data_IF_373547658064
#
_entry.id   IF_373547658064
#
_cell.length_a   1.000
_cell.length_b   1.000
_cell.length_c   1.000
_cell.angle_alpha   90.00
_cell.angle_beta   90.00
_cell.angle_gamma   90.00
#
_symmetry.space_group_name_H-M   'P 1'
#
loop_
_entity.id
_entity.type
_entity.pdbx_description
1 polymer ?
#
# COMPACT_ATOMS: atom_id res chain seq x y z
N UNK A 1 40.99 -12.60 -18.57
CA UNK A 1 39.75 -12.84 -18.84
C UNK A 1 39.21 -11.70 -19.12
N UNK A 2 38.73 -11.86 -20.43
CA UNK A 2 37.83 -10.91 -21.27
C UNK A 2 36.48 -11.83 -20.26
N UNK A 3 35.60 -11.24 -19.76
CA UNK A 3 34.06 -11.29 -19.59
C UNK A 3 33.54 -10.14 -21.08
N UNK A 4 33.26 -11.50 -21.01
CA UNK A 4 31.88 -10.78 -22.54
C UNK A 4 30.49 -10.29 -21.67
N UNK A 5 30.33 -9.36 -21.82
CA UNK A 5 29.08 -8.12 -21.06
C UNK A 5 28.99 -8.51 -23.07
N UNK A 6 26.90 -9.32 -22.48
CA UNK A 6 26.33 -9.49 -23.83
C UNK A 6 25.89 -8.15 -24.77
N UNK A 7 26.09 -7.56 -25.81
CA UNK A 7 25.90 -6.30 -26.15
C UNK A 7 24.52 -5.62 -25.58
N UNK A 8 24.64 -4.77 -24.65
CA UNK A 8 23.76 -3.80 -24.83
C UNK A 8 22.90 -2.90 -25.84
N UNK A 9 22.02 -3.75 -26.84
CA UNK A 9 21.53 -2.87 -27.57
C UNK A 9 20.89 -1.62 -27.10
N UNK A 10 20.55 -0.41 -28.04
CA UNK A 10 20.64 0.86 -27.43
C UNK A 10 19.37 0.97 -26.85
N UNK A 11 19.10 1.51 -25.93
CA UNK A 11 17.79 1.50 -25.24
C UNK A 11 16.88 2.79 -25.96
N UNK A 12 16.72 2.36 -27.42
CA UNK A 12 15.58 3.18 -28.23
C UNK A 12 13.85 2.96 -28.32
N UNK A 13 14.15 2.14 -27.94
CA UNK A 13 12.42 1.65 -27.88
C UNK A 13 12.16 0.66 -27.04
N UNK A 14 12.02 1.23 -25.36
CA UNK A 14 11.06 1.26 -24.71
C UNK A 14 9.77 1.77 -24.63
N UNK A 15 8.87 1.64 -25.08
CA UNK A 15 7.41 2.15 -25.00
C UNK A 15 6.70 2.01 -23.82
N UNK A 16 6.97 2.91 -22.89
CA UNK A 16 6.77 3.68 -21.92
C UNK A 16 5.12 3.38 -21.49
N UNK A 17 4.65 1.92 -21.15
CA UNK A 17 3.04 1.89 -20.75
C UNK A 17 2.75 2.10 -19.76
N UNK A 18 2.97 3.14 -18.56
CA UNK A 18 2.90 3.09 -17.81
C UNK A 18 1.02 3.28 -17.56
N UNK A 19 0.29 2.07 -16.76
CA UNK A 19 -0.80 1.99 -17.21
C UNK A 19 -1.63 2.64 -15.78
N UNK A 20 -0.74 3.49 -15.09
CA UNK A 20 -1.50 3.70 -14.01
C UNK A 20 -0.94 5.50 -13.22
N UNK A 21 -1.85 6.55 -13.60
CA UNK A 21 -1.47 7.52 -13.15
C UNK A 21 -3.22 8.34 -12.98
N UNK A 22 -3.27 8.52 -11.99
CA UNK A 22 -4.29 9.55 -11.30
C UNK A 22 -4.01 11.07 -12.10
N UNK A 23 -4.85 11.19 -13.07
CA UNK A 23 -4.98 12.26 -14.38
C UNK A 23 -4.49 13.76 -13.79
N UNK A 24 -3.59 14.28 -14.73
CA UNK A 24 -3.27 15.87 -14.52
C UNK A 24 -4.88 16.28 -13.53
N UNK A 25 -5.90 16.26 -14.27
CA UNK A 25 -6.98 16.68 -13.79
C UNK A 25 -7.63 16.39 -12.50
N UNK A 26 -7.31 14.83 -12.45
CA UNK A 26 -7.43 14.44 -10.95
C UNK A 26 -7.06 14.89 -10.11
N UNK A 27 -6.05 15.23 -10.48
CA UNK A 27 -4.75 15.85 -9.16
C UNK A 27 -5.22 16.96 -8.55
N UNK A 28 -5.54 17.62 -9.65
CA UNK A 28 -6.12 18.94 -9.40
C UNK A 28 -7.33 19.17 -8.91
N UNK A 29 -8.47 18.66 -8.90
CA UNK A 29 -9.46 17.89 -8.04
C UNK A 29 -9.24 17.97 -6.83
N UNK A 30 -8.54 17.02 -6.22
CA UNK A 30 -8.05 16.70 -5.07
C UNK A 30 -7.32 18.47 -4.27
N UNK A 31 -5.85 18.63 -4.73
CA UNK A 31 -5.62 20.10 -5.19
C UNK A 31 -6.63 21.62 -4.38
N UNK A 32 -7.47 20.96 -4.90
CA UNK A 32 -8.65 21.99 -5.08
C UNK A 32 -9.70 21.70 -3.88
N UNK A 33 -9.86 20.58 -3.31
CA UNK A 33 -10.57 19.86 -2.40
C UNK A 33 -12.11 19.98 -2.82
N UNK A 34 -12.21 19.50 -4.32
CA UNK A 34 -13.35 19.72 -5.05
C UNK A 34 -14.06 17.91 -5.54
N UNK A 35 -13.20 16.82 -5.22
CA UNK A 35 -13.22 15.45 -5.25
C UNK A 35 -13.91 15.07 -4.01
N UNK A 36 -15.55 14.89 -4.29
CA UNK A 36 -16.21 14.25 -3.15
C UNK A 36 -16.12 13.00 -2.82
N UNK A 37 -16.08 12.86 -1.34
CA UNK A 37 -15.48 11.25 -0.98
C UNK A 37 -16.82 9.66 -0.68
N UNK A 38 -17.18 9.16 -0.87
CA UNK A 38 -18.41 8.10 -0.66
C UNK A 38 -18.52 8.69 1.23
N UNK A 39 -20.10 8.78 1.37
CA UNK A 39 -20.19 8.48 2.64
C UNK A 39 -20.04 9.72 3.26
N UNK A 40 -19.57 11.27 2.55
CA UNK A 40 -19.63 12.39 3.35
C UNK A 40 -20.80 12.78 3.96
N UNK A 41 -21.79 12.53 3.50
CA UNK A 41 -23.37 12.89 3.72
C UNK A 41 -23.92 12.00 5.14
N UNK A 42 -22.92 10.48 4.99
CA UNK A 42 -23.84 9.83 5.63
C UNK A 42 -23.26 9.17 7.33
N UNK A 43 -24.02 9.60 8.23
CA UNK A 43 -23.54 9.17 9.75
C UNK A 43 -22.78 7.77 10.14
N UNK A 44 -23.51 7.16 8.81
CA UNK A 44 -23.00 5.37 9.59
C UNK A 44 -21.74 5.52 8.50
N UNK A 45 -20.47 5.21 9.40
CA UNK A 45 -19.80 5.17 8.63
C UNK A 45 -18.97 4.19 8.12
N UNK A 46 -19.36 2.92 8.21
CA UNK A 46 -19.14 1.71 7.89
C UNK A 46 -20.08 0.23 6.56
N UNK A 47 -21.03 0.88 6.48
CA UNK A 47 -21.50 -0.17 5.27
C UNK A 47 -20.70 -0.66 4.37
N UNK A 48 -20.60 -1.39 3.80
CA UNK A 48 -20.12 -2.21 2.98
C UNK A 48 -20.70 -1.42 1.96
N UNK A 49 -19.59 -0.60 0.67
CA UNK A 49 -20.46 0.15 -0.23
C UNK A 49 -21.00 -0.58 -1.34
N UNK A 50 -20.33 -1.63 -1.75
CA UNK A 50 -20.49 -3.06 -2.70
C UNK A 50 -20.63 -4.35 -2.14
N UNK A 51 -21.94 -5.05 -1.98
CA UNK A 51 -21.77 -6.45 -1.81
C UNK A 51 -21.36 -7.40 -2.61
N UNK A 52 -21.31 -7.21 -3.88
CA UNK A 52 -20.98 -7.63 -4.98
C UNK A 52 -19.21 -7.58 -5.41
N UNK A 53 -18.54 -7.15 -4.49
CA UNK A 53 -17.30 -7.08 -5.05
C UNK A 53 -16.37 -7.91 -4.35
N UNK A 54 -16.62 -9.30 -5.84
CA UNK A 54 -15.58 -10.21 -5.25
C UNK A 54 -14.32 -10.19 -5.16
N UNK A 55 -13.81 -10.89 -3.63
CA UNK A 55 -12.53 -10.82 -3.08
C UNK A 55 -11.72 -11.43 -3.90
N UNK A 56 -10.98 -10.35 -4.89
CA UNK A 56 -9.37 -10.68 -5.74
C UNK A 56 -8.37 -10.77 -4.73
N UNK A 57 -8.62 -12.30 -4.61
CA UNK A 57 -7.69 -13.27 -3.62
C UNK A 57 -6.11 -13.07 -4.37
N UNK A 58 -5.27 -12.54 -3.64
CA UNK A 58 -3.65 -12.57 -3.79
C UNK A 58 -3.00 -14.06 -3.07
N UNK A 59 -2.76 -15.08 -4.21
CA UNK A 59 -1.93 -15.85 -3.79
C UNK A 59 -0.61 -15.48 -3.14
N UNK A 60 -0.67 -16.06 -2.30
CA UNK A 60 1.09 -15.59 -1.88
C UNK A 60 1.79 -16.65 -1.30
N UNK A 61 1.46 -18.12 -1.79
CA UNK A 61 2.01 -19.01 -1.38
C UNK A 61 3.25 -19.09 -2.72
N UNK A 62 4.64 -19.82 -1.63
CA UNK A 62 5.60 -20.08 -2.89
C UNK A 62 5.84 -18.78 -3.57
N UNK A 63 5.62 -17.46 -3.09
CA UNK A 63 6.21 -16.37 -4.34
C UNK A 63 7.47 -15.85 -3.46
N UNK A 64 7.75 -14.99 -3.95
CA UNK A 64 9.10 -14.25 -3.59
C UNK A 64 8.23 -12.93 -3.38
N UNK A 65 7.84 -12.49 -2.21
CA UNK A 65 7.47 -10.75 -2.21
C UNK A 65 8.98 -10.04 -2.00
N UNK A 66 8.94 -8.72 -3.26
CA UNK A 66 9.64 -8.17 -2.73
C UNK A 66 9.11 -6.68 -1.68
N UNK A 67 9.78 -6.82 -0.57
CA UNK A 67 8.96 -6.08 0.64
C UNK A 67 8.84 -4.09 0.34
N UNK A 68 7.90 -3.58 0.77
CA UNK A 68 8.12 -1.91 0.50
C UNK A 68 9.07 -1.73 1.28
N UNK A 69 10.37 -0.62 0.24
CA UNK A 69 11.48 -0.42 0.99
C UNK A 69 11.55 0.98 0.66
N UNK A 70 11.04 1.88 1.66
CA UNK A 70 11.22 3.38 1.20
C UNK A 70 12.85 4.46 0.79
N UNK A 71 12.32 5.06 0.41
CA UNK A 71 13.87 6.02 -0.18
C UNK A 71 14.60 5.15 -1.90
N UNK A 72 14.27 3.51 -1.13
CA UNK A 72 15.08 2.76 -2.94
C UNK A 72 14.23 1.85 -3.34
N UNK A 73 13.09 1.40 -2.80
CA UNK A 73 12.10 0.95 -3.81
C UNK A 73 11.31 1.64 -4.77
N UNK A 74 11.89 1.74 -5.72
CA UNK A 74 10.75 2.83 -6.73
C UNK A 74 11.06 1.88 -8.00
N UNK A 75 9.82 2.15 -8.87
CA UNK A 75 9.71 1.90 -10.08
C UNK A 75 10.81 1.09 -10.67
N UNK A 76 12.20 1.45 -10.97
CA UNK A 76 13.13 1.00 -12.08
C UNK A 76 13.87 0.20 -10.96
N UNK A 77 13.57 0.17 -9.39
CA UNK A 77 14.84 -0.62 -8.61
C UNK A 77 13.32 -1.94 -8.73
N UNK A 78 12.30 -1.94 -8.71
CA UNK A 78 11.05 -3.05 -8.55
C UNK A 78 11.26 -3.75 -10.07
N UNK A 79 11.55 -3.18 -11.23
CA UNK A 79 11.49 -3.42 -12.11
C UNK A 79 12.88 -4.76 -12.50
N UNK A 80 14.22 -4.26 -11.81
CA UNK A 80 15.18 -4.98 -12.09
C UNK A 80 14.91 -6.34 -10.91
N UNK A 81 14.11 -5.86 -9.70
CA UNK A 81 14.06 -6.92 -9.24
C UNK A 81 13.11 -7.86 -9.51
N UNK A 82 12.59 -7.43 -10.38
CA UNK A 82 11.25 -8.72 -11.45
C UNK A 82 12.06 -9.26 -12.31
N UNK A 83 13.29 -8.64 -12.74
CA UNK A 83 13.96 -9.57 -13.27
C UNK A 83 14.86 -10.87 -13.21
N UNK A 84 15.28 -10.17 -11.45
CA UNK A 84 15.51 -11.37 -10.95
C UNK A 84 14.92 -12.26 -10.14
N UNK A 85 13.40 -12.59 -10.29
CA UNK A 85 12.86 -13.65 -10.03
C UNK A 85 11.40 -12.91 -9.01
N UNK A 86 11.62 -11.85 -8.77
CA UNK A 86 10.81 -11.23 -8.06
C UNK A 86 9.15 -11.80 -8.13
N UNK A 87 7.89 -12.18 -7.34
CA UNK A 87 7.15 -12.33 -8.14
C UNK A 87 5.89 -11.31 -7.71
N UNK A 88 5.63 -11.10 -6.62
CA UNK A 88 5.28 -9.53 -6.02
C UNK A 88 6.00 -8.77 -5.32
N UNK A 89 5.58 -7.54 -6.10
CA UNK A 89 6.06 -6.25 -5.83
C UNK A 89 5.34 -5.11 -5.06
N UNK A 90 5.91 -4.23 -4.11
CA UNK A 90 5.25 -3.59 -3.15
C UNK A 90 5.69 -1.99 -3.18
N UNK A 91 5.14 -0.97 -3.69
CA UNK A 91 5.34 0.51 -3.72
C UNK A 91 6.52 0.62 -2.36
N UNK A 92 6.73 2.48 -2.42
CA UNK A 92 7.53 2.41 -1.36
C UNK A 92 6.42 3.22 -0.66
N UNK A 93 6.48 3.35 0.89
CA UNK A 93 5.43 3.83 1.66
C UNK A 93 5.03 4.73 1.12
N UNK A 94 3.22 5.70 1.11
CA UNK A 94 2.98 6.81 0.89
C UNK A 94 2.17 7.09 1.83
N UNK A 95 2.29 8.30 2.40
CA UNK A 95 1.38 8.89 3.16
C UNK A 95 0.51 9.51 3.01
N UNK A 96 -0.84 8.86 3.93
CA UNK A 96 -2.02 8.89 2.91
C UNK A 96 -2.39 10.64 3.01
N UNK A 97 -2.35 10.94 3.78
CA UNK A 97 -2.50 12.95 4.05
C UNK A 97 -1.99 13.05 2.63
N UNK A 98 -0.66 12.74 2.45
CA UNK A 98 -0.14 13.35 1.16
C UNK A 98 -0.72 13.02 -0.43
N UNK A 99 -1.28 12.09 -0.30
CA UNK A 99 -2.17 11.40 -1.57
C UNK A 99 -3.41 12.48 -1.42
N UNK A 100 -4.29 12.92 -0.34
CA UNK A 100 -5.33 13.37 -0.09
C UNK A 100 -5.02 14.59 -0.67
N UNK A 101 -3.78 14.89 -0.19
CA UNK A 101 -2.86 16.86 -1.38
C UNK A 101 -2.94 16.49 -2.57
N UNK A 102 -2.95 15.56 -3.19
CA UNK A 102 -2.59 15.42 -4.85
C UNK A 102 -1.25 15.95 -5.05
N UNK A 103 -0.51 15.65 -3.80
CA UNK A 103 0.97 14.96 -3.91
C UNK A 103 1.94 14.98 -5.26
N UNK A 104 2.23 15.08 -6.43
CA UNK A 104 2.65 14.34 -7.33
C UNK A 104 3.56 13.10 -6.89
N UNK A 105 4.54 13.97 -6.11
CA UNK A 105 5.43 12.81 -5.76
C UNK A 105 5.07 11.51 -4.88
N UNK A 106 3.98 11.53 -4.04
CA UNK A 106 3.45 10.79 -3.36
C UNK A 106 2.69 9.82 -4.08
N UNK A 107 2.01 10.33 -5.39
CA UNK A 107 0.74 9.40 -6.40
C UNK A 107 1.97 8.98 -7.59
N UNK A 108 3.27 9.36 -7.34
CA UNK A 108 4.37 8.65 -8.41
C UNK A 108 4.42 7.32 -7.87
N UNK A 109 4.56 7.04 -6.62
CA UNK A 109 4.47 6.02 -5.92
C UNK A 109 3.90 5.02 -6.10
N UNK A 110 2.73 5.03 -6.68
CA UNK A 110 1.96 4.23 -6.85
C UNK A 110 1.78 3.68 -8.27
N UNK A 111 2.76 4.25 -9.12
CA UNK A 111 2.92 3.99 -10.75
C UNK A 111 2.97 2.36 -10.80
N UNK A 112 2.72 1.47 -11.70
CA UNK A 112 3.10 0.57 -12.07
C UNK A 112 3.39 0.12 -13.49
N UNK A 113 4.63 -1.02 -13.54
CA UNK A 113 5.09 -0.83 -14.74
C UNK A 113 4.09 -2.22 -15.54
N UNK A 114 3.84 -2.33 -16.26
CA UNK A 114 3.55 -4.14 -17.01
C UNK A 114 4.56 -5.31 -16.49
N UNK A 115 5.84 -5.19 -16.40
CA UNK A 115 6.70 -6.19 -15.40
C UNK A 115 5.97 -6.44 -14.26
N UNK A 116 5.00 -5.92 -13.83
CA UNK A 116 4.71 -6.39 -12.10
C UNK A 116 3.53 -6.97 -12.53
N UNK A 117 3.28 -8.65 -12.40
CA UNK A 117 1.93 -9.13 -12.48
C UNK A 117 1.27 -9.05 -11.04
N UNK A 118 1.85 -9.13 -9.99
CA UNK A 118 1.34 -8.53 -8.85
C UNK A 118 1.78 -7.39 -8.32
N UNK A 119 1.23 -6.07 -7.97
CA UNK A 119 1.94 -4.92 -7.32
C UNK A 119 0.75 -4.65 -6.32
N UNK A 120 0.89 -4.49 -5.23
CA UNK A 120 0.03 -3.75 -4.03
C UNK A 120 1.02 -2.53 -3.82
N UNK A 121 0.69 -1.64 -3.14
CA UNK A 121 0.25 -0.13 -2.72
C UNK A 121 0.45 -0.09 -1.08
N UNK A 122 1.87 0.34 -0.61
CA UNK A 122 1.78 0.55 0.88
C UNK A 122 1.05 2.07 1.45
N UNK A 123 0.49 1.85 2.12
CA UNK A 123 0.25 3.28 2.81
C UNK A 123 0.71 3.18 4.06
N UNK A 124 0.82 4.93 4.58
CA UNK A 124 1.02 4.70 6.54
C UNK A 124 -0.04 6.01 6.57
N UNK A 125 -0.35 6.01 7.77
CA UNK A 125 -1.39 6.89 8.60
C UNK A 125 -1.40 6.23 9.84
N UNK A 126 -2.43 7.19 10.62
CA UNK A 126 -2.61 7.06 11.76
C UNK A 126 -4.38 7.48 12.26
N UNK A 127 -4.96 8.24 11.23
CA UNK A 127 -6.14 8.71 11.36
C UNK A 127 -6.84 7.74 10.46
N UNK A 128 -7.95 6.95 11.05
CA UNK A 128 -8.80 6.23 9.85
C UNK A 128 -9.84 6.98 9.17
N UNK A 129 -10.17 7.98 8.87
CA UNK A 129 -11.29 8.54 7.93
C UNK A 129 -9.73 9.27 6.95
N UNK A 130 -8.71 9.70 7.39
CA UNK A 130 -7.72 10.09 6.06
C UNK A 130 -6.98 8.64 5.54
N UNK A 131 -7.02 7.47 6.45
CA UNK A 131 -6.68 6.23 5.75
C UNK A 131 -7.53 5.71 5.14
N UNK A 132 -9.12 5.59 5.21
CA UNK A 132 -10.38 5.71 4.46
C UNK A 132 -10.40 6.21 2.99
N UNK A 133 -10.14 7.36 3.02
CA UNK A 133 -10.61 8.20 2.30
C UNK A 133 -9.20 8.09 1.20
N UNK A 134 -8.01 7.78 1.63
CA UNK A 134 -6.79 7.10 0.84
C UNK A 134 -7.11 5.93 -0.27
N UNK A 135 -7.69 5.11 0.63
CA UNK A 135 -8.03 3.73 -0.04
C UNK A 135 -9.27 3.63 -0.70
N UNK A 136 -9.85 4.43 -0.97
CA UNK A 136 -11.55 4.95 -2.13
C UNK A 136 -10.39 5.19 -3.28
N UNK A 137 -9.48 6.76 -2.99
CA UNK A 137 -9.02 7.09 -4.22
C UNK A 137 -8.18 6.13 -4.65
N UNK A 138 -7.07 4.96 -4.22
CA UNK A 138 -6.37 3.91 -4.69
C UNK A 138 -7.09 3.17 -5.38
N UNK A 139 -8.04 2.36 -4.66
CA UNK A 139 -8.85 1.26 -5.06
C UNK A 139 -10.07 2.13 -6.48
N UNK A 140 -10.42 3.66 -6.90
CA UNK A 140 -11.19 3.71 -7.46
C UNK A 140 -9.84 4.01 -8.80
N UNK A 141 -8.75 5.18 -8.58
CA UNK A 141 -8.04 5.37 -9.52
C UNK A 141 -7.10 4.75 -10.05
N UNK A 142 -6.92 3.73 -9.33
CA UNK A 142 -5.15 2.91 -9.70
C UNK A 142 -5.56 1.70 -9.99
N UNK A 143 -4.65 1.00 -11.06
CA UNK A 143 -4.76 -0.30 -11.14
C UNK A 143 -3.78 -1.21 -10.03
N UNK A 144 -3.86 -1.14 -9.18
CA UNK A 144 -3.15 -2.15 -8.32
C UNK A 144 -3.59 -3.52 -7.91
N UNK A 145 -3.45 -4.69 -7.40
CA UNK A 145 -3.59 -5.86 -6.86
C UNK A 145 -4.34 -5.95 -5.22
N UNK A 146 -3.51 -5.07 -4.59
CA UNK A 146 -3.83 -4.99 -3.16
C UNK A 146 -3.58 -3.64 -2.63
N UNK A 147 -3.88 -3.12 -1.30
CA UNK A 147 -3.37 -1.89 -0.39
C UNK A 147 -2.98 -2.48 0.97
N UNK A 148 -1.80 -2.19 1.04
CA UNK A 148 -1.09 -2.49 2.46
C UNK A 148 -0.67 -1.37 3.20
N UNK A 149 -1.27 -1.85 4.87
CA UNK A 149 -0.96 -0.65 6.09
C UNK A 149 0.49 -0.96 6.40
N UNK A 150 0.96 -0.47 6.65
CA UNK A 150 2.40 0.12 6.80
C UNK A 150 2.14 0.05 8.73
N UNK A 151 2.14 -0.86 9.35
CA UNK A 151 2.73 -0.94 10.99
C UNK A 151 3.99 -1.33 11.25
N UNK A 152 4.49 -1.15 10.82
CA UNK A 152 6.30 -1.39 10.64
C UNK A 152 7.49 -0.54 10.55
N UNK A 153 6.99 0.52 10.23
CA UNK A 153 7.85 1.38 10.10
C UNK A 153 8.95 2.14 12.02
N UNK A 154 9.66 2.29 12.16
CA UNK A 154 9.90 3.00 13.58
C UNK A 154 10.86 4.27 13.80
N UNK A 155 10.35 4.94 12.52
CA UNK A 155 10.80 6.57 12.40
C UNK A 155 10.08 7.20 13.29
N UNK A 156 10.98 8.05 13.68
CA UNK A 156 10.26 8.91 14.92
C UNK A 156 9.33 9.85 14.25
N UNK A 157 9.11 10.51 13.31
CA UNK A 157 8.60 10.86 12.15
C UNK A 157 7.53 10.33 12.44
N UNK A 158 6.99 9.11 12.16
CA UNK A 158 5.74 8.48 12.24
C UNK A 158 5.07 7.80 13.34
N UNK A 159 6.35 7.48 14.36
CA UNK A 159 6.18 7.02 15.43
C UNK A 159 5.52 7.80 16.27
N UNK A 160 5.66 9.10 16.04
CA UNK A 160 5.73 10.54 17.47
C UNK A 160 3.64 10.67 16.78
N UNK A 161 3.37 10.47 15.38
CA UNK A 161 2.46 10.91 15.04
C UNK A 161 1.32 9.25 15.33
N UNK A 162 1.72 8.67 16.12
CA UNK A 162 1.08 7.25 16.08
C UNK A 162 0.94 6.59 14.79
N UNK A 163 1.63 6.85 13.63
CA UNK A 163 1.69 5.72 12.54
C UNK A 163 2.70 4.67 12.62
N UNK A 164 3.18 3.88 11.46
CA UNK A 164 3.98 3.03 12.02
C UNK A 164 3.94 1.55 12.87
N UNK A 165 4.87 1.50 13.13
CA UNK A 165 4.97 0.50 14.66
C UNK A 165 4.19 1.22 16.12
N UNK A 166 3.94 2.09 15.94
CA UNK A 166 3.11 3.06 16.89
C UNK A 166 1.84 2.25 16.99
N UNK A 167 1.26 2.37 16.23
CA UNK A 167 -0.18 1.31 15.60
C UNK A 167 -0.52 0.23 16.56
N UNK A 168 0.77 -0.23 16.99
CA UNK A 168 0.79 -1.64 17.34
C UNK A 168 0.30 -1.46 18.87
N UNK A 169 0.88 -0.19 19.89
CA UNK A 169 0.54 0.25 20.97
C UNK A 169 -1.03 -0.04 21.12
N UNK A 170 -2.21 -0.34 20.09
CA UNK A 170 -3.69 0.04 20.02
C UNK A 170 -4.16 -0.59 19.37
N UNK A 171 -4.58 -2.24 19.44
CA UNK A 171 -5.18 -2.96 18.92
C UNK A 171 -6.43 -2.43 18.53
N UNK A 172 -7.46 -1.79 19.36
CA UNK A 172 -8.79 -1.49 18.88
C UNK A 172 -8.21 -0.22 18.09
N UNK A 173 -7.51 0.40 18.19
CA UNK A 173 -7.49 1.51 17.10
C UNK A 173 -6.98 0.72 15.26
N UNK A 174 -6.29 -0.09 15.42
CA UNK A 174 -5.73 -1.04 14.68
C UNK A 174 -6.87 -1.73 13.75
N UNK A 175 -7.85 -2.09 14.74
CA UNK A 175 -9.17 -3.22 14.15
C UNK A 175 -9.79 -1.94 13.42
N UNK A 176 -10.60 -1.04 14.14
CA UNK A 176 -11.07 0.48 13.69
C UNK A 176 -10.67 0.96 12.20
N UNK A 177 -9.23 0.88 11.85
CA UNK A 177 -8.68 1.29 10.63
C UNK A 177 -8.97 0.16 9.40
N UNK A 178 -8.57 -1.09 9.78
CA UNK A 178 -8.66 -2.07 8.90
C UNK A 178 -9.70 -2.83 8.54
N UNK A 179 -10.58 -2.50 9.51
CA UNK A 179 -12.23 -2.64 9.30
C UNK A 179 -12.34 -1.81 8.08
N UNK A 180 -12.21 -0.01 8.58
CA UNK A 180 -12.35 0.73 7.88
C UNK A 180 -11.75 0.77 5.92
N UNK A 181 -10.62 0.44 6.02
CA UNK A 181 -10.48 -0.47 4.95
C UNK A 181 -10.94 -1.14 4.28
N UNK A 182 -11.12 -2.22 5.02
CA UNK A 182 -11.82 -3.51 4.00
C UNK A 182 -13.38 -2.91 3.93
N UNK A 183 -13.70 -2.14 4.29
CA UNK A 183 -15.21 -1.96 3.81
C UNK A 183 -15.48 -0.94 2.58
N UNK A 184 -14.06 0.04 2.67
CA UNK A 184 -14.36 0.93 1.68
C UNK A 184 -13.16 0.16 0.86
N UNK A 185 -12.66 -0.64 0.82
CA UNK A 185 -11.77 -0.76 -0.70
C UNK A 185 -12.32 -2.04 -1.63
N UNK A 186 -11.96 -1.59 -3.12
CA UNK A 186 -11.97 -2.47 -3.71
C UNK A 186 -11.00 -4.01 -4.14
N UNK A 187 -10.11 -3.74 -3.17
CA UNK A 187 -8.77 -4.57 -3.04
C UNK A 187 -8.67 -5.30 -2.19
N UNK A 188 -7.90 -6.49 -2.32
CA UNK A 188 -7.42 -6.95 -0.84
C UNK A 188 -6.59 -5.65 -0.18
N UNK A 189 -6.94 -6.04 1.57
CA UNK A 189 -6.12 -5.19 2.40
C UNK A 189 -5.33 -6.14 3.20
N UNK A 190 -3.77 -5.96 3.24
CA UNK A 190 -2.79 -6.58 4.08
C UNK A 190 -2.08 -5.63 4.83
N UNK A 191 -1.24 -6.31 6.11
CA UNK A 191 -0.77 -5.16 6.54
C UNK A 191 0.72 -6.19 6.76
N UNK A 192 1.38 -4.73 7.13
CA UNK A 192 3.02 -5.31 7.43
C UNK A 192 3.76 -4.77 8.58
N UNK A 193 3.66 -5.41 9.41
CA UNK A 193 3.84 -5.09 11.02
C UNK A 193 5.37 -5.96 11.52
N UNK A 194 6.22 -5.81 12.50
CA UNK A 194 7.19 -5.98 13.97
C UNK A 194 6.48 -6.67 13.85
N UNK A 195 7.60 -7.88 14.67
CA UNK A 195 7.26 -8.59 15.90
C UNK A 195 6.99 -8.00 17.04
N UNK A 196 7.81 -6.54 17.51
CA UNK A 196 7.16 -5.77 19.01
C UNK A 196 8.16 -4.47 18.07
N UNK A 197 7.53 -3.64 19.44
CA UNK A 197 7.84 -2.02 19.18
C UNK A 197 9.37 -1.75 20.41
N UNK A 198 9.23 -2.98 21.01
CA UNK A 198 10.85 -2.63 22.04
C UNK A 198 11.32 -4.32 21.49
N UNK A 199 12.92 -4.05 22.04
CA UNK A 199 13.49 -5.38 21.85
C UNK A 199 13.00 -6.07 23.06
N UNK A 200 12.60 -7.73 23.14
CA UNK A 200 12.88 -8.40 24.39
C UNK A 200 11.06 -8.23 24.29
N UNK A 201 10.43 -7.90 23.26
CA UNK A 201 8.79 -7.78 23.67
C UNK A 201 7.93 -7.86 23.10
N UNK A 202 7.64 -8.99 22.30
CA UNK A 202 6.71 -9.65 20.98
C UNK A 202 5.23 -9.20 21.33
N UNK A 203 4.95 -8.67 20.00
CA UNK A 203 3.37 -7.92 20.62
C UNK A 203 2.91 -9.06 19.33
N UNK A 204 3.46 -8.92 17.78
CA UNK A 204 2.95 -9.71 16.74
C UNK A 204 1.75 -10.77 16.87
N UNK A 205 2.08 -11.99 17.47
CA UNK A 205 1.33 -13.32 18.36
C UNK A 205 0.29 -12.77 18.69
N UNK A 206 -0.01 -12.21 19.28
CA UNK A 206 -1.45 -11.28 19.98
C UNK A 206 -2.68 -10.63 18.86
N UNK A 207 -1.31 -9.74 18.06
CA UNK A 207 -1.85 -8.65 16.49
C UNK A 207 -3.03 -9.81 15.45
N UNK A 208 -1.66 -10.51 15.59
CA UNK A 208 -2.11 -11.81 14.15
C UNK A 208 -4.06 -12.14 14.22
N UNK A 209 -3.56 -12.67 15.05
CA UNK A 209 -5.23 -13.22 15.43
C UNK A 209 -6.66 -12.56 15.27
N UNK A 210 -6.37 -11.06 15.88
CA UNK A 210 -7.19 -10.17 15.82
C UNK A 210 -7.13 -9.26 14.44
N UNK A 211 -6.39 -9.47 13.94
CA UNK A 211 -6.14 -8.74 12.37
C UNK A 211 -6.67 -9.32 10.94
N UNK A 212 -6.57 -11.18 11.94
CA UNK A 212 -7.44 -12.39 10.89
C UNK A 212 -8.88 -12.29 10.76
N UNK A 213 -9.34 -12.20 12.43
CA UNK A 213 -10.73 -11.50 12.32
C UNK A 213 -10.77 -10.72 11.57
N UNK A 214 -9.87 -9.19 11.65
CA UNK A 214 -10.95 -8.18 11.45
C UNK A 214 -11.18 -8.77 9.40
N UNK A 215 -10.32 -9.37 8.97
CA UNK A 215 -10.68 -10.03 7.86
C UNK A 215 -9.22 -9.22 6.15
N UNK A 216 -8.23 -9.55 7.35
CA UNK A 216 -6.92 -9.16 6.52
C UNK A 216 -6.68 -9.89 5.51
N UNK A 217 -6.09 -10.02 4.47
CA UNK A 217 -6.19 -10.67 3.00
C UNK A 217 -4.79 -11.37 3.26
N UNK A 218 -3.98 -10.80 4.34
CA UNK A 218 -2.24 -11.44 4.31
C UNK A 218 -1.48 -10.35 5.21
N UNK A 219 -0.61 -11.37 5.86
CA UNK A 219 0.60 -10.19 7.20
C UNK A 219 1.65 -10.62 6.96
N UNK A 220 2.44 -9.60 6.42
CA UNK A 220 3.86 -9.87 6.70
C UNK A 220 4.10 -9.63 7.90
N UNK A 221 5.15 -10.29 8.43
CA UNK A 221 6.03 -9.63 9.83
C UNK A 221 7.79 -9.21 9.64
N UNK A 222 7.82 -8.62 10.24
CA UNK A 222 9.24 -8.40 9.92
C UNK A 222 9.74 -8.89 11.57
N UNK A 223 10.74 -9.71 11.47
CA UNK A 223 11.63 -10.46 12.96
C UNK A 223 13.03 -9.53 13.24
#
# INVERSE_FOLDING_TARGET
VRLGLPNIKSCSNYNLTLSNTADAEFLKTLRKNEYKYRGEDSTDTFTRIDPDLSNKTIDFKGKLYLAPLTTVGNLPFRRICKKYGADITCSEMAVSSNLLQGKMGEWALLKRHTSEDIFGVQISGSNCNLISKAVELISSHTNVDFIDLNMGCPIDLFFNKGSGCALMKNPNKVVKIVKSMITISKLPVTVKMRTGIKDGVNLAHKLIPVLVNAGVSGITVLI
#
